data_IF_854537788858
#
_entry.id   IF_854537788858
#
_cell.length_a   1.000
_cell.length_b   1.000
_cell.length_c   1.000
_cell.angle_alpha   90.00
_cell.angle_beta   90.00
_cell.angle_gamma   90.00
#
_symmetry.space_group_name_H-M   'P 1'
#
loop_
_entity.id
_entity.type
_entity.pdbx_description
1 polymer ?
#
# COMPACT_ATOMS: atom_id res chain seq x y z
N UNK A 1 14.72 4.48 25.36
CA UNK A 1 13.59 3.74 24.71
C UNK A 1 13.43 4.85 23.36
N UNK A 2 13.43 4.22 22.28
CA UNK A 2 13.19 4.81 20.92
C UNK A 2 11.69 4.27 20.59
N UNK A 3 10.66 5.30 20.79
CA UNK A 3 9.85 5.11 20.76
C UNK A 3 9.40 5.09 19.04
N UNK A 4 8.70 3.98 18.19
CA UNK A 4 9.13 4.10 16.62
C UNK A 4 7.78 4.54 16.59
N UNK A 5 7.37 5.46 15.61
CA UNK A 5 6.07 6.11 15.08
C UNK A 5 5.45 5.19 14.79
N UNK A 6 3.91 4.77 15.34
CA UNK A 6 2.97 4.04 15.39
C UNK A 6 2.12 4.60 13.66
N UNK A 7 2.21 3.23 12.80
CA UNK A 7 1.51 3.90 11.74
C UNK A 7 0.04 4.19 11.51
N UNK A 8 -0.02 5.15 10.92
CA UNK A 8 -1.09 6.41 10.75
C UNK A 8 -1.99 5.41 9.86
N UNK A 9 -3.32 4.90 9.46
CA UNK A 9 -4.53 4.49 8.81
C UNK A 9 -4.79 5.87 7.83
N UNK A 10 -3.84 5.25 6.39
CA UNK A 10 -4.19 6.56 5.71
C UNK A 10 -5.32 6.38 4.89
N UNK A 11 -6.20 5.34 5.31
CA UNK A 11 -7.28 4.84 4.55
C UNK A 11 -8.69 6.13 4.93
N UNK A 12 -8.68 7.23 5.42
CA UNK A 12 -9.70 7.76 5.63
C UNK A 12 -10.14 8.47 4.38
N UNK A 13 -10.48 8.14 3.15
CA UNK A 13 -11.22 8.64 1.91
C UNK A 13 -12.20 8.26 2.02
N UNK A 14 -12.74 9.52 1.94
CA UNK A 14 -14.26 9.43 2.61
C UNK A 14 -14.77 10.40 0.93
N UNK A 15 -15.71 9.45 -0.16
CA UNK A 15 -16.38 9.72 -0.87
C UNK A 15 -16.90 11.21 -0.83
N UNK A 16 -16.38 12.69 -1.68
CA UNK A 16 -17.20 13.73 -1.53
C UNK A 16 -17.75 14.05 -2.95
N UNK A 17 -19.09 14.14 -2.78
CA UNK A 17 -20.08 13.97 -4.14
C UNK A 17 -19.67 15.73 -4.69
N UNK A 18 -20.29 16.70 -4.03
CA UNK A 18 -20.40 18.11 -4.42
C UNK A 18 -19.55 18.99 -3.69
N UNK A 19 -18.18 19.19 -4.00
CA UNK A 19 -17.48 19.79 -2.88
C UNK A 19 -16.70 19.49 -2.08
N UNK A 20 -16.91 19.70 -0.64
CA UNK A 20 -16.52 19.48 0.60
C UNK A 20 -17.69 18.30 1.38
N UNK A 21 -18.21 17.79 0.75
CA UNK A 21 -19.55 17.13 1.15
C UNK A 21 -19.71 16.00 0.88
N UNK A 22 -19.60 14.98 1.59
CA UNK A 22 -20.01 13.40 1.74
C UNK A 22 -20.84 13.36 0.59
N UNK A 23 -21.61 11.79 -0.20
CA UNK A 23 -22.87 11.48 -0.37
C UNK A 23 -23.61 11.12 1.13
N UNK A 24 -23.32 10.65 1.89
CA UNK A 24 -23.97 10.62 3.28
C UNK A 24 -24.40 12.00 3.42
N UNK A 25 -23.89 13.13 3.75
CA UNK A 25 -24.19 14.81 4.15
C UNK A 25 -24.62 15.17 3.10
N UNK A 26 -24.63 15.33 1.85
CA UNK A 26 -25.66 15.16 0.65
C UNK A 26 -27.07 15.12 1.10
N UNK A 27 -27.00 13.63 1.45
CA UNK A 27 -28.81 13.09 1.08
C UNK A 27 -29.52 13.51 2.85
N UNK A 28 -28.77 13.76 4.21
CA UNK A 28 -28.89 14.02 4.93
C UNK A 28 -29.75 15.69 4.80
N UNK A 29 -29.10 16.25 4.19
CA UNK A 29 -29.36 17.79 4.09
C UNK A 29 -30.16 17.88 2.72
N UNK A 30 -30.37 17.15 2.15
CA UNK A 30 -31.58 17.03 0.61
C UNK A 30 -32.79 16.71 1.80
N UNK A 31 -32.71 15.52 2.34
CA UNK A 31 -34.11 14.91 3.35
C UNK A 31 -34.26 16.36 4.01
N UNK A 32 -33.77 16.91 4.87
CA UNK A 32 -34.39 17.87 5.10
C UNK A 32 -35.02 19.07 4.86
N UNK A 33 -34.52 19.52 3.56
CA UNK A 33 -35.04 20.23 2.50
C UNK A 33 -36.44 19.72 1.82
N UNK A 34 -36.24 18.67 1.30
CA UNK A 34 -37.11 18.02 1.33
C UNK A 34 -38.59 17.84 1.98
N UNK A 35 -38.38 17.56 3.36
CA UNK A 35 -39.06 17.49 4.67
C UNK A 35 -39.49 19.07 4.78
N UNK A 36 -38.66 20.09 4.78
CA UNK A 36 -38.71 21.31 4.45
C UNK A 36 -40.24 21.86 3.87
N UNK A 37 -39.37 21.46 2.35
CA UNK A 37 -40.83 21.78 1.38
C UNK A 37 -41.86 21.32 1.42
N UNK A 38 -42.14 19.95 1.92
CA UNK A 38 -43.14 19.24 1.76
C UNK A 38 -44.37 19.84 2.95
N UNK A 39 -43.69 20.66 4.25
CA UNK A 39 -44.41 21.28 5.10
C UNK A 39 -44.83 22.42 4.24
N UNK A 40 -44.22 23.46 3.46
CA UNK A 40 -44.54 24.62 3.35
C UNK A 40 -45.66 24.15 2.40
N UNK A 41 -45.46 22.92 1.18
CA UNK A 41 -46.20 22.70 0.55
C UNK A 41 -47.93 22.01 0.90
N UNK A 42 -48.13 21.78 2.11
CA UNK A 42 -49.35 21.05 3.23
C UNK A 42 -49.66 22.44 3.17
N UNK A 43 -51.36 22.62 3.07
CA UNK A 43 -52.24 23.25 3.89
C UNK A 43 -52.12 23.43 5.38
N UNK A 44 -50.96 22.96 6.08
CA UNK A 44 -51.05 23.55 7.56
C UNK A 44 -51.22 25.06 7.80
N UNK A 45 -51.35 25.03 9.12
CA UNK A 45 -51.48 26.88 9.43
C UNK A 45 -50.18 27.21 9.32
N UNK A 46 -50.55 28.68 9.26
CA UNK A 46 -49.60 29.50 9.00
C UNK A 46 -48.16 29.57 10.21
N UNK A 47 -48.36 29.38 11.55
CA UNK A 47 -47.73 29.15 12.80
C UNK A 47 -46.98 28.18 12.72
N UNK A 48 -47.77 26.87 12.14
CA UNK A 48 -46.73 25.56 12.29
C UNK A 48 -45.75 25.51 10.63
N UNK A 49 -45.92 26.47 9.89
CA UNK A 49 -45.28 26.22 8.27
C UNK A 49 -43.74 26.92 8.91
N UNK A 50 -44.28 28.32 9.28
CA UNK A 50 -42.94 29.05 9.69
C UNK A 50 -42.32 28.54 11.15
N UNK A 51 -42.80 27.63 12.02
CA UNK A 51 -41.68 26.91 12.76
C UNK A 51 -41.37 25.68 12.34
N UNK A 52 -42.21 24.42 11.96
CA UNK A 52 -41.69 23.24 11.92
C UNK A 52 -40.85 23.34 10.44
N UNK A 53 -41.09 24.28 9.43
CA UNK A 53 -40.37 24.17 8.41
C UNK A 53 -38.42 24.50 8.18
N UNK A 54 -38.60 25.67 9.25
CA UNK A 54 -36.94 26.04 9.74
C UNK A 54 -36.56 25.23 10.05
N UNK A 55 -37.22 24.30 11.14
CA UNK A 55 -36.55 23.77 11.67
C UNK A 55 -35.93 22.06 11.12
N UNK A 56 -36.74 21.79 10.86
CA UNK A 56 -36.35 20.80 10.11
C UNK A 56 -35.42 20.97 8.75
N UNK A 57 -35.36 21.81 8.16
CA UNK A 57 -34.43 22.47 7.16
C UNK A 57 -32.98 22.87 7.86
N UNK A 58 -33.23 23.50 9.36
CA UNK A 58 -31.99 23.61 10.17
C UNK A 58 -31.51 22.38 10.87
N UNK A 59 -32.07 21.52 11.17
CA UNK A 59 -31.82 20.17 11.47
C UNK A 59 -31.41 19.20 10.72
N UNK A 60 -31.19 19.74 9.28
CA UNK A 60 -30.83 18.23 8.22
C UNK A 60 -29.53 19.41 8.21
N UNK A 61 -29.62 20.64 8.19
CA UNK A 61 -28.04 21.17 8.24
C UNK A 61 -27.26 20.78 8.92
N UNK A 62 -27.16 20.79 10.26
CA UNK A 62 -27.24 20.68 11.82
C UNK A 62 -26.29 19.01 11.72
N UNK A 63 -27.25 18.26 11.12
CA UNK A 63 -26.71 16.89 10.80
C UNK A 63 -25.58 16.41 10.16
N UNK A 64 -25.80 16.93 8.56
CA UNK A 64 -24.78 17.11 7.86
C UNK A 64 -23.26 17.65 8.25
N UNK A 65 -23.45 18.76 8.99
CA UNK A 65 -22.37 19.53 9.17
C UNK A 65 -21.72 20.21 10.61
N UNK A 66 -22.54 19.44 11.42
CA UNK A 66 -22.11 19.64 12.93
C UNK A 66 -21.50 18.40 13.63
N UNK A 67 -20.06 18.36 13.83
CA UNK A 67 -19.78 17.40 14.86
C UNK A 67 -19.77 17.78 15.74
N UNK A 68 -20.37 17.05 17.03
CA UNK A 68 -19.78 16.39 18.22
C UNK A 68 -18.54 16.29 18.55
N UNK A 69 -17.97 16.13 19.59
CA UNK A 69 -16.94 15.45 20.11
C UNK A 69 -15.90 14.76 18.92
N UNK A 70 -15.75 15.24 17.65
CA UNK A 70 -15.22 13.65 16.63
C UNK A 70 -15.99 13.26 15.85
N UNK A 71 -17.26 13.51 16.60
CA UNK A 71 -18.17 12.83 15.88
C UNK A 71 -19.62 12.96 14.90
N UNK A 72 -19.85 12.66 13.88
CA UNK A 72 -20.91 13.20 13.30
C UNK A 72 -22.34 12.79 14.18
N UNK A 73 -23.37 14.33 14.29
CA UNK A 73 -24.31 14.14 14.87
C UNK A 73 -25.10 13.20 14.89
N UNK A 74 -25.35 12.59 13.28
CA UNK A 74 -25.87 11.62 13.23
C UNK A 74 -25.98 10.54 13.95
N UNK A 75 -24.43 9.96 14.20
CA UNK A 75 -24.10 8.77 15.04
C UNK A 75 -23.94 9.55 16.24
N UNK A 76 -24.09 10.69 17.01
CA UNK A 76 -23.98 10.97 18.16
C UNK A 76 -25.87 11.16 19.04
N UNK A 77 -26.59 11.40 17.82
CA UNK A 77 -28.04 10.70 18.22
C UNK A 77 -28.30 9.40 18.22
N UNK A 78 -27.93 8.67 17.34
CA UNK A 78 -28.14 7.34 17.26
C UNK A 78 -27.90 6.77 18.03
N UNK A 79 -26.12 7.07 19.18
CA UNK A 79 -26.17 6.05 20.13
C UNK A 79 -26.51 6.74 21.49
N UNK A 80 -26.85 8.24 21.37
CA UNK A 80 -27.59 8.89 22.41
C UNK A 80 -28.70 7.63 22.97
N UNK A 81 -29.46 7.94 21.60
CA UNK A 81 -30.64 6.86 21.99
C UNK A 81 -30.54 4.93 22.29
N UNK A 82 -29.39 4.76 21.68
CA UNK A 82 -29.11 3.42 22.32
C UNK A 82 -28.70 2.99 23.73
N UNK A 83 -28.07 4.82 23.84
CA UNK A 83 -27.27 3.89 25.08
C UNK A 83 -28.53 4.41 26.51
N UNK A 84 -29.41 5.30 26.10
CA UNK A 84 -30.93 5.36 26.41
C UNK A 84 -31.13 3.82 26.87
N UNK A 85 -31.36 3.65 25.95
CA UNK A 85 -32.50 2.22 25.73
C UNK A 85 -31.46 0.55 25.89
N UNK A 86 -30.23 0.97 26.19
CA UNK A 86 -29.64 -0.37 26.44
C UNK A 86 -29.40 -0.76 28.14
N UNK A 87 -29.30 -1.95 28.37
CA UNK A 87 -29.25 -1.98 29.76
C UNK A 87 -27.56 -1.40 30.02
N UNK A 88 -27.43 -1.11 31.25
CA UNK A 88 -26.58 -0.70 32.00
C UNK A 88 -25.07 -1.84 32.19
N UNK A 89 -26.03 -2.94 32.07
CA UNK A 89 -24.95 -4.38 32.54
C UNK A 89 -24.72 -5.18 31.45
N UNK A 90 -23.58 -4.98 31.16
CA UNK A 90 -22.96 -6.25 29.61
C UNK A 90 -22.43 -7.02 30.47
N UNK A 91 -23.14 -8.61 30.20
CA UNK A 91 -22.05 -9.66 30.67
C UNK A 91 -21.35 -10.28 29.78
N UNK A 92 -19.75 -9.97 29.76
CA UNK A 92 -18.48 -10.78 28.65
C UNK A 92 -19.27 -12.28 28.53
N UNK A 93 -19.58 -12.18 26.93
CA UNK A 93 -19.41 -13.41 26.50
C UNK A 93 -18.45 -13.78 25.44
N UNK A 94 -17.47 -14.38 25.75
CA UNK A 94 -16.21 -14.96 25.26
C UNK A 94 -16.84 -15.15 24.17
N UNK A 95 -16.98 -14.75 22.98
CA UNK A 95 -16.99 -15.05 21.24
C UNK A 95 -15.31 -15.43 20.76
N UNK A 96 -15.24 -16.49 20.31
CA UNK A 96 -14.05 -16.85 19.99
C UNK A 96 -13.77 -16.44 18.36
N UNK A 97 -13.63 -15.06 17.84
CA UNK A 97 -13.23 -15.13 17.05
C UNK A 97 -12.89 -15.39 16.32
N UNK A 98 -12.82 -16.11 15.48
CA UNK A 98 -11.37 -16.72 14.21
C UNK A 98 -11.15 -15.53 13.98
N UNK A 99 -9.65 -15.40 13.57
CA UNK A 99 -9.27 -13.93 13.21
C UNK A 99 -9.90 -13.90 11.68
N UNK A 100 -9.91 -13.08 11.44
CA UNK A 100 -9.77 -13.02 9.58
C UNK A 100 -8.47 -13.84 9.05
N UNK A 101 -7.86 -13.91 9.75
CA UNK A 101 -6.54 -14.43 8.89
C UNK A 101 -6.55 -15.76 9.37
N UNK A 102 -7.42 -16.34 9.72
CA UNK A 102 -7.81 -17.76 9.22
C UNK A 102 -9.07 -18.38 8.55
N UNK A 103 -9.37 -17.45 8.27
CA UNK A 103 -10.53 -17.38 7.43
C UNK A 103 -10.40 -17.81 6.15
N UNK A 104 -10.68 -18.86 5.17
CA UNK A 104 -10.00 -19.37 4.14
C UNK A 104 -10.77 -18.13 3.28
N UNK A 105 -9.36 -17.61 2.79
CA UNK A 105 -9.35 -16.54 1.90
C UNK A 105 -10.19 -17.06 0.29
N UNK A 106 -11.70 -16.65 0.51
CA UNK A 106 -13.17 -16.92 -0.69
C UNK A 106 -11.67 -17.00 -1.96
N UNK A 107 -11.61 -18.52 -2.43
CA UNK A 107 -10.97 -18.82 -3.49
C UNK A 107 -11.91 -17.44 -4.75
N UNK A 108 -10.64 -16.52 -5.35
CA UNK A 108 -10.71 -15.81 -6.23
C UNK A 108 -11.62 -16.53 -7.31
N UNK A 109 -12.35 -16.61 -8.29
CA UNK A 109 -12.84 -16.72 -9.49
C UNK A 109 -11.74 -17.54 -10.00
N UNK A 110 -11.50 -18.85 -10.63
CA UNK A 110 -10.45 -19.82 -11.28
C UNK A 110 -10.66 -19.08 -12.60
N UNK A 111 -9.80 -17.94 -12.65
CA UNK A 111 -9.99 -17.96 -14.60
C UNK A 111 -9.64 -19.37 -15.01
N UNK A 112 -10.20 -19.85 -15.60
CA UNK A 112 -10.43 -21.22 -16.29
C UNK A 112 -9.37 -20.96 -17.48
N UNK A 113 -8.42 -20.90 -17.60
CA UNK A 113 -7.23 -20.86 -18.58
C UNK A 113 -6.58 -21.96 -18.18
N UNK A 114 -7.52 -22.97 -18.70
CA UNK A 114 -7.03 -24.34 -19.24
C UNK A 114 -5.36 -23.87 -19.88
N UNK A 115 -4.48 -23.83 -19.31
CA UNK A 115 -3.17 -23.91 -19.87
C UNK A 115 -2.43 -25.56 -19.18
N UNK A 116 -3.35 -26.52 -19.96
CA UNK A 116 -2.30 -27.29 -19.82
C UNK A 116 -1.15 -27.29 -19.93
N UNK A 117 -0.07 -27.62 -18.68
CA UNK A 117 1.17 -26.98 -18.94
C UNK A 117 1.63 -28.74 -19.45
N UNK A 118 1.84 -28.07 -21.06
CA UNK A 118 2.37 -29.07 -21.45
C UNK A 118 4.10 -29.62 -21.02
N UNK A 119 4.49 -30.98 -20.88
CA UNK A 119 5.65 -31.08 -20.28
C UNK A 119 6.36 -30.62 -21.42
N UNK A 120 6.85 -30.99 -22.85
CA UNK A 120 7.18 -30.70 -23.42
C UNK A 120 7.79 -29.24 -23.99
N UNK A 121 6.80 -28.17 -23.46
CA UNK A 121 6.96 -26.75 -23.90
C UNK A 121 8.26 -26.37 -22.38
N UNK A 122 7.55 -26.77 -21.53
CA UNK A 122 8.59 -26.85 -19.80
C UNK A 122 9.76 -27.00 -20.00
N UNK A 123 10.03 -28.76 -20.83
CA UNK A 123 11.18 -29.13 -21.34
C UNK A 123 11.70 -27.94 -22.21
N UNK A 124 10.94 -27.64 -23.38
CA UNK A 124 11.80 -26.51 -24.57
C UNK A 124 11.96 -24.91 -23.77
N UNK A 125 10.93 -24.44 -22.87
CA UNK A 125 11.62 -23.78 -22.36
C UNK A 125 12.92 -23.37 -21.33
N UNK A 126 12.91 -24.86 -20.55
CA UNK A 126 14.37 -25.06 -19.38
C UNK A 126 15.46 -25.26 -20.25
N UNK A 127 15.53 -25.70 -21.84
CA UNK A 127 16.61 -25.99 -22.71
C UNK A 127 17.10 -24.74 -23.19
N UNK A 128 15.75 -23.51 -23.68
CA UNK A 128 16.07 -22.35 -23.84
C UNK A 128 16.88 -21.51 -23.09
N UNK A 129 16.45 -22.01 -22.16
CA UNK A 129 17.79 -21.13 -20.71
C UNK A 129 18.91 -20.78 -21.03
N UNK A 130 19.79 -19.70 -20.71
CA UNK A 130 21.24 -19.57 -21.16
C UNK A 130 21.55 -19.93 -19.87
N UNK A 131 22.75 -21.65 -20.24
CA UNK A 131 23.60 -22.04 -19.27
C UNK A 131 24.43 -20.92 -18.72
N UNK A 132 24.12 -20.14 -17.48
CA UNK A 132 24.39 -19.45 -16.47
C UNK A 132 26.25 -19.67 -15.91
N UNK A 133 26.87 -19.48 -16.34
CA UNK A 133 28.25 -19.53 -16.09
C UNK A 133 28.21 -19.48 -14.80
N UNK A 134 29.11 -20.88 -13.90
CA UNK A 134 28.82 -20.92 -12.44
C UNK A 134 29.87 -19.73 -12.12
N UNK A 135 29.42 -18.80 -11.47
CA UNK A 135 29.66 -18.08 -10.29
C UNK A 135 30.21 -18.22 -9.47
N UNK A 136 31.33 -17.28 -9.01
CA UNK A 136 31.76 -17.55 -7.44
C UNK A 136 30.53 -18.03 -6.63
N UNK A 137 30.27 -17.37 -6.38
CA UNK A 137 28.98 -17.43 -5.23
C UNK A 137 28.20 -18.58 -5.36
N UNK A 138 27.93 -19.28 -6.60
CA UNK A 138 27.33 -20.64 -7.21
C UNK A 138 28.65 -21.82 -6.68
N UNK A 139 29.13 -21.68 -6.76
CA UNK A 139 30.48 -22.73 -6.03
C UNK A 139 30.92 -22.56 -4.57
N UNK A 140 30.32 -21.65 -4.05
CA UNK A 140 30.17 -21.32 -2.63
C UNK A 140 29.13 -21.67 -1.97
N UNK A 141 28.13 -22.20 -3.15
CA UNK A 141 26.83 -22.63 -2.38
C UNK A 141 26.82 -23.68 -2.50
N UNK A 142 27.03 -24.31 -3.73
CA UNK A 142 27.54 -25.88 -4.16
C UNK A 142 28.43 -26.84 -2.95
N UNK A 143 29.13 -26.29 -2.48
CA UNK A 143 29.82 -26.72 -1.14
C UNK A 143 29.63 -26.43 0.29
N UNK A 144 28.10 -25.18 0.49
CA UNK A 144 27.35 -25.76 1.25
C UNK A 144 26.65 -26.35 1.56
N UNK A 145 25.77 -26.62 0.42
CA UNK A 145 25.22 -27.47 0.36
C UNK A 145 25.55 -29.11 0.69
N UNK A 146 26.88 -29.65 -0.27
CA UNK A 146 27.55 -30.36 0.23
C UNK A 146 27.86 -30.93 2.08
N UNK A 147 28.36 -29.80 2.28
CA UNK A 147 28.43 -29.64 3.99
C UNK A 147 27.31 -29.55 4.88
N UNK A 148 26.18 -29.14 4.47
CA UNK A 148 25.10 -29.84 4.79
C UNK A 148 24.37 -31.45 4.74
N UNK A 149 24.61 -32.21 3.56
CA UNK A 149 24.62 -32.89 3.11
C UNK A 149 25.35 -34.22 3.97
N UNK A 150 26.50 -33.95 3.92
CA UNK A 150 27.28 -34.64 5.21
C UNK A 150 26.96 -34.56 6.34
N UNK A 151 26.43 -32.88 6.62
CA UNK A 151 26.38 -33.15 8.11
C UNK A 151 25.02 -34.38 8.43
N UNK A 152 23.69 -33.99 7.67
CA UNK A 152 22.70 -34.96 7.58
C UNK A 152 23.21 -36.39 7.41
N UNK A 153 24.16 -37.14 6.09
CA UNK A 153 24.84 -38.37 6.44
C UNK A 153 25.11 -38.48 8.09
N UNK A 154 26.18 -37.75 8.69
CA UNK A 154 26.81 -38.11 10.29
C UNK A 154 25.80 -37.84 11.09
N UNK A 155 24.27 -37.75 10.87
CA UNK A 155 23.85 -37.75 11.92
C UNK A 155 23.10 -39.19 11.82
N UNK A 156 22.99 -40.14 10.87
CA UNK A 156 22.35 -41.06 10.50
C UNK A 156 21.36 -40.89 9.69
N UNK A 157 21.01 -39.61 9.46
CA UNK A 157 19.70 -39.45 8.44
C UNK A 157 20.08 -39.36 7.01
N UNK A 158 20.30 -40.45 6.06
CA UNK A 158 20.42 -40.56 4.49
C UNK A 158 18.64 -40.01 4.19
N UNK A 159 19.02 -38.97 3.20
CA UNK A 159 17.70 -38.29 2.35
C UNK A 159 17.49 -39.98 1.50
N UNK A 160 16.29 -39.80 1.36
CA UNK A 160 15.74 -41.23 0.43
C UNK A 160 16.15 -40.50 -0.80
N UNK A 161 17.45 -40.94 -1.93
CA UNK A 161 17.37 -41.08 -2.92
C UNK A 161 16.07 -40.71 -3.63
N UNK A 162 16.15 -39.53 -4.48
CA UNK A 162 15.01 -39.41 -5.51
C UNK A 162 15.26 -39.95 -6.64
N UNK A 163 14.80 -41.38 -6.58
CA UNK A 163 14.87 -41.89 -7.94
C UNK A 163 13.86 -41.42 -8.45
N UNK A 164 13.49 -40.07 -9.66
CA UNK A 164 13.06 -40.46 -10.23
C UNK A 164 12.85 -41.37 -11.70
N UNK A 165 12.00 -42.28 -10.97
CA UNK A 165 11.35 -43.22 -11.93
C UNK A 165 10.58 -42.91 -12.31
N UNK A 166 10.88 -42.62 -14.26
CA UNK A 166 9.86 -42.50 -15.25
C UNK A 166 9.26 -43.95 -15.02
N UNK A 167 7.75 -44.09 -14.58
CA UNK A 167 7.03 -44.80 -14.94
C UNK A 167 5.51 -44.15 -14.68
N UNK A 168 4.71 -44.27 -16.04
CA UNK A 168 3.37 -44.07 -15.65
C UNK A 168 2.84 -45.60 -15.29
N UNK A 169 2.06 -45.50 -14.32
CA UNK A 169 0.38 -45.98 -14.68
C UNK A 169 -0.67 -45.27 -13.94
N UNK A 170 -1.73 -45.14 -14.24
CA UNK A 170 -3.21 -45.16 -13.95
C UNK A 170 -3.84 -45.31 -12.29
N UNK A 171 -4.84 -44.23 -11.54
CA UNK A 171 -5.51 -43.86 -10.19
C UNK A 171 -5.89 -45.67 -10.39
N UNK A 172 -5.46 -46.38 -9.02
CA UNK A 172 -6.48 -47.15 -8.65
C UNK A 172 -6.40 -47.03 -7.05
N UNK A 173 -7.85 -46.51 -6.90
CA UNK A 173 -8.49 -46.29 -5.60
C UNK A 173 -8.15 -47.40 -4.65
N UNK A 174 -7.89 -47.37 -3.43
CA UNK A 174 -8.13 -48.45 -2.58
C UNK A 174 -9.25 -47.58 -1.01
N UNK A 175 -10.67 -47.91 -1.19
CA UNK A 175 -11.04 -47.94 -0.03
C UNK A 175 -11.28 -49.10 0.60
N UNK A 176 -10.56 -49.34 1.24
CA UNK A 176 -10.90 -50.63 2.93
C UNK A 176 -10.56 -50.02 3.76
N UNK A 177 -11.24 -49.98 5.15
CA UNK A 177 -11.18 -49.44 6.34
C UNK A 177 -11.07 -50.97 6.95
N UNK A 178 -9.90 -51.57 7.18
CA UNK A 178 -9.92 -52.41 8.42
C UNK A 178 -8.91 -52.33 9.00
N UNK A 179 -9.14 -51.62 10.58
CA UNK A 179 -8.21 -50.85 11.71
C UNK A 179 -9.12 -51.66 12.84
N UNK A 180 -8.82 -53.30 13.26
CA UNK A 180 -8.61 -53.97 13.99
C UNK A 180 -7.19 -54.26 15.03
N UNK A 181 -7.12 -53.35 15.73
CA UNK A 181 -6.06 -53.46 16.82
C UNK A 181 -5.52 -52.02 17.05
N UNK A 182 -5.30 -51.18 17.86
CA UNK A 182 -4.47 -49.66 18.52
C UNK A 182 -3.38 -50.60 18.92
N UNK A 183 -2.44 -50.96 18.21
CA UNK A 183 -1.16 -51.66 19.32
C UNK A 183 -0.12 -49.87 19.44
N UNK A 184 -0.63 -49.49 20.71
CA UNK A 184 0.32 -48.36 21.33
C UNK A 184 1.87 -49.04 21.45
N UNK A 185 2.25 -48.11 20.59
CA UNK A 185 4.04 -48.54 20.81
C UNK A 185 4.33 -47.56 22.11
N UNK A 186 4.88 -47.82 22.83
CA UNK A 186 5.35 -47.26 24.23
C UNK A 186 6.53 -46.21 23.67
N UNK A 187 6.83 -44.81 23.43
CA UNK A 187 8.16 -44.61 23.08
C UNK A 187 8.96 -44.19 24.16
N UNK A 188 9.96 -44.78 23.81
CA UNK A 188 11.50 -44.70 24.71
C UNK A 188 11.32 -43.09 25.15
N UNK A 189 11.80 -42.81 25.89
CA UNK A 189 12.52 -41.29 26.74
C UNK A 189 13.68 -41.42 26.23
N UNK A 190 13.71 -39.87 25.13
CA UNK A 190 14.76 -39.75 24.53
C UNK A 190 16.07 -39.35 25.61
N UNK A 191 17.23 -40.27 25.62
CA UNK A 191 18.17 -39.91 26.34
C UNK A 191 18.42 -38.55 25.75
N UNK A 192 19.09 -37.08 26.53
CA UNK A 192 19.50 -36.10 26.60
C UNK A 192 20.94 -36.21 25.96
N UNK A 193 20.74 -36.02 24.15
CA UNK A 193 22.08 -35.71 24.06
C UNK A 193 22.51 -34.35 23.71
N UNK A 194 23.53 -34.48 24.46
CA UNK A 194 24.06 -33.37 25.48
C UNK A 194 25.14 -33.14 23.65
N UNK A 195 24.53 -31.76 23.31
CA UNK A 195 25.23 -31.56 21.97
C UNK A 195 26.43 -30.98 22.51
N UNK A 196 27.75 -30.83 21.76
CA UNK A 196 29.00 -30.49 21.90
C UNK A 196 28.79 -29.05 21.37
N UNK A 197 29.54 -28.63 21.79
CA UNK A 197 29.60 -26.66 22.47
C UNK A 197 29.42 -26.28 20.64
N UNK A 198 28.23 -25.67 20.45
CA UNK A 198 28.47 -24.46 18.99
C UNK A 198 29.94 -23.61 18.98
N UNK A 199 31.00 -24.15 18.12
CA UNK A 199 31.78 -23.01 17.67
C UNK A 199 31.03 -22.21 17.39
N UNK A 200 30.94 -20.71 18.19
CA UNK A 200 30.51 -19.22 17.93
C UNK A 200 31.36 -19.07 16.29
N UNK A 201 31.09 -19.19 15.35
CA UNK A 201 31.25 -18.38 13.96
C UNK A 201 31.56 -16.43 14.20
N UNK A 202 32.87 -16.29 14.25
CA UNK A 202 33.14 -14.72 14.77
C UNK A 202 33.24 -14.10 13.18
N UNK A 203 32.04 -12.82 13.33
CA UNK A 203 31.97 -12.54 11.92
C UNK A 203 33.33 -11.08 12.18
N UNK A 204 34.04 -11.01 10.98
CA UNK A 204 35.17 -9.73 10.79
C UNK A 204 34.60 -8.56 11.53
N UNK A 205 35.39 -7.83 12.09
CA UNK A 205 35.04 -6.80 12.67
C UNK A 205 35.04 -5.45 11.89
N UNK A 206 34.26 -4.64 12.44
CA UNK A 206 33.00 -3.68 11.12
C UNK A 206 34.18 -2.18 11.70
N UNK A 207 34.54 -1.51 10.34
CA UNK A 207 35.41 -0.07 10.97
C UNK A 207 34.74 0.85 12.07
N UNK A 208 35.34 1.04 12.69
CA UNK A 208 34.61 2.30 13.60
C UNK A 208 34.94 3.66 12.82
N UNK A 209 33.56 3.98 13.30
CA UNK A 209 33.50 5.50 13.54
C UNK A 209 32.54 6.32 12.49
N UNK A 210 31.41 6.66 12.99
CA UNK A 210 30.95 8.40 12.49
C UNK A 210 30.11 8.70 14.14
N UNK A 211 30.67 9.75 14.51
CA UNK A 211 30.29 10.84 15.70
C UNK A 211 29.06 11.17 15.10
N UNK A 212 27.89 11.76 16.47
CA UNK A 212 26.95 12.19 16.10
C UNK A 212 26.92 13.57 16.57
N UNK A 213 26.74 14.58 16.18
CA UNK A 213 26.09 16.40 16.16
C UNK A 213 24.94 16.06 17.23
N UNK A 214 25.49 17.04 18.27
CA UNK A 214 24.52 16.93 19.49
C UNK A 214 22.83 18.09 19.07
N UNK A 215 21.83 17.64 19.05
CA UNK A 215 20.39 17.82 19.10
C UNK A 215 20.31 19.10 20.03
N UNK A 216 20.32 20.58 19.10
CA UNK A 216 19.83 21.64 19.65
C UNK A 216 18.39 21.81 19.78
N UNK A 217 17.32 21.64 20.67
CA UNK A 217 16.16 22.08 20.61
C UNK A 217 15.72 23.35 20.31
N UNK A 218 14.44 23.00 19.49
CA UNK A 218 14.41 25.24 19.37
C UNK A 218 12.36 25.14 19.52
N UNK A 219 12.84 26.24 20.95
CA UNK A 219 11.45 26.59 21.41
C UNK A 219 10.42 27.04 20.07
N UNK A 220 9.36 27.13 20.62
CA UNK A 220 8.28 27.64 19.64
C UNK A 220 7.99 29.23 19.60
N UNK A 221 7.92 30.31 18.44
CA UNK A 221 7.81 31.47 18.39
C UNK A 221 6.71 31.66 17.41
N UNK A 222 5.37 32.59 17.91
CA UNK A 222 4.03 32.31 17.59
C UNK A 222 3.88 33.04 16.21
N UNK A 223 2.71 33.08 15.57
CA UNK A 223 2.11 33.08 14.37
C UNK A 223 0.70 34.09 13.98
N UNK A 224 1.36 35.44 13.73
CA UNK A 224 0.23 36.49 13.66
C UNK A 224 -0.81 35.90 12.18
N UNK A 225 -2.09 36.13 12.42
CA UNK A 225 -2.93 36.26 11.34
C UNK A 225 -2.97 37.29 10.43
N UNK A 226 -3.53 37.10 9.14
CA UNK A 226 -2.95 38.36 7.80
C UNK A 226 -4.61 37.74 7.14
N UNK A 227 -5.67 38.88 7.70
CA UNK A 227 -6.50 39.25 6.82
C UNK A 227 -7.04 38.44 5.30
N UNK A 228 -8.10 37.82 5.48
CA UNK A 228 -9.48 37.64 4.63
C UNK A 228 -9.42 38.91 3.11
N UNK A 229 -9.31 37.93 1.96
CA UNK A 229 -9.37 38.61 0.70
C UNK A 229 -11.17 37.97 0.02
N UNK A 230 -11.55 39.33 -0.42
CA UNK A 230 -12.77 39.54 -1.27
C UNK A 230 -13.17 38.65 -2.34
N UNK A 231 -14.51 37.85 -1.84
CA UNK A 231 -14.89 37.05 -3.33
C UNK A 231 -15.29 38.06 -4.70
N UNK A 232 -15.03 37.64 -5.98
CA UNK A 232 -15.38 38.19 -6.87
C UNK A 232 -16.59 36.74 -8.18
N UNK A 233 -17.33 37.11 -8.38
CA UNK A 233 -18.34 36.74 -8.88
C UNK A 233 -17.78 35.46 -10.22
N UNK A 234 -18.29 34.26 -10.78
CA UNK A 234 -17.75 33.57 -11.21
C UNK A 234 -18.58 34.11 -12.89
N UNK A 235 -17.38 33.77 -13.98
CA UNK A 235 -18.55 34.15 -15.61
C UNK A 235 -18.31 32.91 -16.15
N UNK A 236 -19.16 32.57 -17.23
CA UNK A 236 -19.00 30.93 -17.34
C UNK A 236 -18.00 30.87 -18.36
N UNK A 237 -17.47 29.70 -17.94
CA UNK A 237 -16.33 28.46 -17.93
C UNK A 237 -16.77 28.03 -19.55
N UNK A 238 -15.70 28.92 -20.65
CA UNK A 238 -15.78 27.74 -21.41
C UNK A 238 -14.97 26.87 -21.97
N UNK A 239 -14.53 25.31 -21.73
CA UNK A 239 -13.68 24.39 -21.94
C UNK A 239 -12.29 24.83 -22.42
N UNK A 240 -11.38 25.26 -21.15
CA UNK A 240 -10.06 25.28 -21.74
C UNK A 240 -9.72 23.94 -22.61
N UNK A 241 -8.89 24.86 -23.67
CA UNK A 241 -8.40 23.75 -24.68
C UNK A 241 -7.16 23.17 -23.71
N UNK A 242 -6.22 21.84 -23.65
CA UNK A 242 -5.47 21.37 -23.16
C UNK A 242 -4.28 21.86 -23.18
N UNK A 243 -3.82 22.68 -22.58
CA UNK A 243 -2.43 23.21 -22.26
C UNK A 243 -1.53 22.40 -23.40
N UNK A 244 -0.94 23.05 -23.96
CA UNK A 244 0.10 22.25 -25.05
C UNK A 244 1.54 22.30 -23.59
N UNK A 245 1.89 21.40 -22.88
CA UNK A 245 3.36 21.28 -22.11
C UNK A 245 4.16 21.19 -22.74
N UNK A 246 5.08 21.55 -22.81
CA UNK A 246 6.69 20.85 -23.48
C UNK A 246 6.94 19.81 -23.03
N UNK A 247 7.65 18.72 -23.99
CA UNK A 247 7.37 17.14 -23.13
C UNK A 247 9.02 16.95 -23.84
N UNK A 248 9.77 16.61 -22.63
CA UNK A 248 11.30 16.13 -23.12
C UNK A 248 11.26 15.05 -22.50
N UNK A 249 12.61 14.73 -23.09
CA UNK A 249 13.70 13.76 -22.84
C UNK A 249 13.91 13.02 -21.59
N UNK A 250 13.65 12.11 -20.85
CA UNK A 250 14.65 12.30 -19.47
C UNK A 250 15.63 12.32 -19.56
N UNK A 251 16.23 13.16 -18.26
CA UNK A 251 17.22 13.49 -17.86
C UNK A 251 17.39 12.90 -16.60
N UNK A 252 18.70 11.94 -16.90
CA UNK A 252 19.07 10.79 -15.77
C UNK A 252 20.58 11.22 -14.54
N UNK A 253 20.12 11.17 -13.54
CA UNK A 253 21.29 11.49 -12.34
C UNK A 253 22.55 10.83 -12.20
N UNK A 254 23.43 11.25 -12.60
CA UNK A 254 24.87 10.54 -12.69
C UNK A 254 25.57 11.52 -11.60
N UNK A 255 25.97 10.73 -10.60
CA UNK A 255 26.47 11.25 -9.56
C UNK A 255 26.31 11.56 -8.45
N UNK A 256 24.69 11.83 -7.68
CA UNK A 256 23.96 11.55 -6.83
C UNK A 256 23.82 10.02 -6.19
N UNK A 257 24.46 10.16 -5.12
CA UNK A 257 24.38 9.16 -3.98
C UNK A 257 22.90 8.82 -3.65
N UNK A 258 22.21 8.47 -4.02
CA UNK A 258 20.85 7.84 -3.88
C UNK A 258 20.84 6.46 -2.74
N UNK A 259 19.49 6.52 -1.79
CA UNK A 259 19.71 5.44 -0.74
C UNK A 259 19.10 4.67 -1.42
N UNK A 260 18.79 4.34 -2.59
CA UNK A 260 17.86 3.04 -3.23
C UNK A 260 18.43 3.13 -4.56
N UNK A 261 19.36 2.24 -5.15
CA UNK A 261 19.35 2.03 -6.37
C UNK A 261 18.36 1.19 -7.05
N UNK A 262 18.11 1.62 -7.82
CA UNK A 262 17.05 0.64 -8.62
C UNK A 262 17.26 -0.55 -8.94
N UNK A 263 17.23 -1.85 -8.08
CA UNK A 263 17.65 -3.27 -8.09
C UNK A 263 16.91 -4.05 -9.15
N UNK A 264 15.38 -3.38 -9.07
CA UNK A 264 14.21 -4.54 -10.29
C UNK A 264 14.18 -3.72 -11.73
N UNK A 265 13.34 -4.08 -12.38
CA UNK A 265 13.29 -3.44 -13.82
C UNK A 265 12.03 -2.81 -13.76
N UNK A 266 11.75 -1.97 -14.40
CA UNK A 266 10.44 -0.76 -14.87
C UNK A 266 10.23 -0.05 -13.36
N UNK A 267 11.46 0.13 -12.25
CA UNK A 267 11.24 1.20 -10.93
C UNK A 267 12.00 2.03 -11.05
N UNK A 268 10.71 3.41 -10.90
CA UNK A 268 11.22 4.68 -11.55
C UNK A 268 11.51 5.12 -10.02
N UNK A 269 13.03 5.89 -9.70
CA UNK A 269 14.09 6.45 -9.15
C UNK A 269 14.19 8.15 -9.07
N UNK A 270 14.79 8.80 -8.44
CA UNK A 270 14.94 10.07 -9.13
C UNK A 270 15.45 11.11 -7.83
N UNK A 271 15.66 12.17 -8.35
CA UNK A 271 15.75 13.70 -7.55
C UNK A 271 15.03 14.63 -8.11
N UNK A 272 14.35 15.64 -7.19
CA UNK A 272 13.28 16.39 -7.96
C UNK A 272 14.31 18.05 -7.22
N UNK A 273 14.77 19.17 -8.18
CA UNK A 273 15.63 20.11 -8.48
C UNK A 273 15.14 21.38 -8.21
N UNK A 274 15.05 22.24 -8.24
CA UNK A 274 14.70 23.87 -8.57
C UNK A 274 15.53 24.26 -9.85
N UNK A 275 14.93 25.32 -10.57
CA UNK A 275 15.85 26.28 -11.96
C UNK A 275 17.32 26.09 -10.97
N UNK A 276 17.42 26.66 -10.15
CA UNK A 276 19.07 26.61 -9.66
C UNK A 276 20.12 25.66 -9.23
N UNK A 277 19.51 24.30 -9.76
CA UNK A 277 19.96 23.30 -9.06
C UNK A 277 19.78 22.62 -7.76
N UNK A 278 19.64 23.43 -6.80
CA UNK A 278 19.35 23.30 -5.64
C UNK A 278 18.04 21.79 -5.42
N UNK A 279 17.77 21.16 -4.27
CA UNK A 279 17.74 20.49 -3.41
C UNK A 279 15.94 20.83 -3.01
N UNK A 280 14.95 20.25 -3.99
CA UNK A 280 13.78 20.90 -4.09
C UNK A 280 12.50 19.58 -3.57
N UNK A 281 12.32 19.37 -1.82
CA UNK A 281 11.58 19.13 -1.19
C UNK A 281 9.67 19.30 -1.70
N UNK A 282 9.39 18.20 -1.79
CA UNK A 282 7.59 18.23 -1.20
C UNK A 282 6.79 17.89 -3.12
N UNK A 283 7.89 17.93 -4.22
CA UNK A 283 7.28 18.12 -5.36
C UNK A 283 6.32 16.53 -5.72
N UNK A 284 4.87 16.73 -5.93
CA UNK A 284 4.10 16.05 -6.22
C UNK A 284 3.90 15.72 -7.46
N UNK A 285 4.72 14.61 -7.80
CA UNK A 285 4.86 13.72 -9.12
C UNK A 285 3.67 12.91 -9.84
N UNK A 286 3.62 12.91 -10.98
CA UNK A 286 2.11 12.01 -11.25
C UNK A 286 2.62 11.24 -12.53
N UNK A 287 2.36 9.96 -12.34
CA UNK A 287 3.00 8.98 -13.47
C UNK A 287 1.28 9.04 -14.19
N UNK A 288 1.83 8.97 -15.99
CA UNK A 288 -0.01 9.00 -16.30
C UNK A 288 0.87 8.17 -17.65
N UNK A 289 -0.18 7.17 -17.99
CA UNK A 289 -0.49 5.95 -19.46
C UNK A 289 -0.30 7.17 -20.48
N UNK A 290 0.01 6.20 -21.65
CA UNK A 290 -0.50 6.67 -22.91
C UNK A 290 -1.57 7.40 -23.10
N UNK A 291 -2.93 7.00 -22.55
CA UNK A 291 -3.96 7.65 -22.99
C UNK A 291 -4.46 8.83 -21.61
N UNK A 292 -3.07 9.49 -20.57
CA UNK A 292 -3.15 10.32 -20.59
C UNK A 292 -4.14 9.83 -18.85
N UNK A 293 -4.30 8.84 -18.21
CA UNK A 293 -4.67 8.13 -17.05
C UNK A 293 -3.98 8.31 -16.05
N UNK A 294 -3.64 8.67 -14.83
CA UNK A 294 -2.72 8.65 -13.41
C UNK A 294 -2.70 7.02 -13.18
N UNK A 295 -1.54 6.54 -13.13
CA UNK A 295 -1.10 5.35 -12.82
C UNK A 295 -0.80 5.55 -10.92
N UNK A 296 0.27 6.19 -11.10
CA UNK A 296 0.75 7.29 -9.78
C UNK A 296 0.84 8.10 -9.46
N UNK A 297 0.79 8.16 -7.98
CA UNK A 297 1.23 9.59 -7.62
C UNK A 297 2.00 9.63 -6.40
N UNK A 298 3.49 10.19 -6.41
CA UNK A 298 3.92 10.22 -5.22
C UNK A 298 4.26 11.92 -4.98
N UNK A 299 4.82 11.90 -3.81
CA UNK A 299 5.56 13.09 -3.38
C UNK A 299 7.13 13.28 -3.27
N UNK A 300 7.59 13.99 -3.28
CA UNK A 300 9.26 13.51 -3.24
C UNK A 300 9.77 13.75 -1.44
N UNK A 301 10.87 13.57 -0.87
CA UNK A 301 11.08 13.59 0.51
C UNK A 301 11.17 14.79 0.78
N UNK A 302 11.92 15.32 2.11
CA UNK A 302 12.87 16.31 2.43
C UNK A 302 14.15 16.56 1.99
N UNK A 303 14.48 15.56 1.01
CA UNK A 303 16.09 16.04 0.44
C UNK A 303 15.78 15.60 -1.21
N UNK A 304 14.50 15.70 -1.53
CA UNK A 304 14.27 15.77 -2.82
C UNK A 304 14.07 14.47 -3.68
N UNK A 305 14.60 13.20 -3.04
CA UNK A 305 14.38 12.17 -3.85
C UNK A 305 13.01 11.57 -3.48
N UNK A 306 12.67 10.77 -4.78
CA UNK A 306 11.47 10.03 -5.35
C UNK A 306 11.69 8.52 -5.35
N UNK A 307 10.82 7.52 -5.12
CA UNK A 307 11.05 6.41 -5.61
C UNK A 307 9.79 5.55 -5.59
N UNK A 308 9.40 4.55 -6.88
CA UNK A 308 8.46 3.79 -6.86
C UNK A 308 8.14 1.95 -5.59
N UNK A 309 7.52 2.03 -5.32
CA UNK A 309 7.92 0.96 -4.38
C UNK A 309 7.79 -0.35 -5.33
N UNK A 310 6.65 -0.31 -6.28
CA UNK A 310 6.32 -1.58 -7.15
C UNK A 310 6.43 -1.23 -8.52
N UNK A 311 7.37 -1.76 -9.23
CA UNK A 311 7.70 -1.64 -11.02
C UNK A 311 6.32 -1.42 -11.64
N UNK A 312 6.30 -0.41 -12.61
CA UNK A 312 5.71 -0.39 -13.75
C UNK A 312 5.63 -1.59 -14.78
N UNK A 313 3.78 -1.94 -15.32
CA UNK A 313 4.29 -2.53 -16.95
C UNK A 313 4.76 -1.77 -17.66
N UNK A 314 5.05 -2.49 -18.58
CA UNK A 314 5.79 -2.28 -20.00
C UNK A 314 4.90 -1.53 -20.59
N UNK A 315 5.36 -0.05 -20.81
CA UNK A 315 4.60 0.91 -21.53
C UNK A 315 5.44 2.37 -21.30
N UNK A 316 4.36 3.09 -21.95
CA UNK A 316 4.86 4.67 -22.48
C UNK A 316 4.30 5.28 -21.35
N UNK A 317 5.03 5.94 -20.48
CA UNK A 317 4.83 6.92 -19.59
C UNK A 317 4.73 8.64 -19.61
N UNK A 318 4.03 8.99 -18.89
CA UNK A 318 4.35 10.43 -19.04
C UNK A 318 4.39 11.07 -17.30
N UNK A 319 5.62 11.46 -16.98
CA UNK A 319 5.89 12.26 -15.82
C UNK A 319 5.64 13.48 -15.48
N UNK A 320 4.96 13.87 -14.92
CA UNK A 320 3.87 15.44 -14.54
C UNK A 320 4.46 15.51 -13.09
N UNK A 321 5.61 16.81 -13.24
CA UNK A 321 5.57 17.37 -11.93
C UNK A 321 5.09 18.41 -11.53
N UNK A 322 4.72 18.92 -10.42
CA UNK A 322 3.79 20.03 -9.53
C UNK A 322 4.59 20.13 -8.45
N UNK A 323 4.41 21.73 -8.29
CA UNK A 323 5.44 22.66 -6.73
C UNK A 323 4.21 23.91 -6.92
N UNK A 324 3.93 24.24 -5.27
CA UNK A 324 3.00 25.64 -5.67
C UNK A 324 3.32 26.52 -6.16
N UNK A 325 4.59 26.96 -6.30
CA UNK A 325 5.39 27.74 -7.31
C UNK A 325 6.58 28.07 -8.69
N UNK A 326 6.54 26.44 -8.78
CA UNK A 326 7.73 26.28 -9.85
C UNK A 326 6.88 25.12 -10.79
N UNK A 327 7.27 25.47 -12.34
CA UNK A 327 7.00 25.24 -13.19
C UNK A 327 7.85 23.64 -13.92
N UNK A 328 7.59 22.22 -14.15
CA UNK A 328 8.22 21.40 -14.87
C UNK A 328 7.74 21.31 -16.06
N UNK A 329 8.77 20.67 -16.79
CA UNK A 329 8.64 19.70 -18.17
C UNK A 329 7.81 18.36 -18.06
N UNK A 330 6.95 18.27 -18.86
CA UNK A 330 6.32 16.77 -19.13
C UNK A 330 7.61 16.13 -19.42
N UNK A 331 7.82 14.56 -19.02
CA UNK A 331 8.94 14.09 -18.77
C UNK A 331 8.32 12.89 -19.75
N UNK A 332 8.84 12.18 -20.86
CA UNK A 332 8.22 10.98 -21.56
C UNK A 332 9.48 9.93 -21.19
N UNK A 333 9.05 8.55 -20.54
CA UNK A 333 9.21 7.75 -20.48
C UNK A 333 9.04 6.19 -21.00
N UNK A 334 9.71 5.58 -21.20
CA UNK A 334 9.47 4.24 -21.72
C UNK A 334 9.76 2.86 -21.15
N UNK A 335 9.07 2.22 -20.35
CA UNK A 335 9.45 1.05 -19.56
C UNK A 335 9.73 -0.04 -20.16
N UNK A 336 10.40 -0.96 -20.24
CA UNK A 336 10.71 -2.17 -21.19
C UNK A 336 11.75 -3.30 -20.71
N UNK A 337 11.08 -3.56 -19.61
CA UNK A 337 11.12 -4.36 -18.41
C UNK A 337 12.73 -4.62 -17.95
N UNK A 338 13.27 -3.37 -18.20
CA UNK A 338 15.30 -2.53 -17.78
C UNK A 338 15.20 -2.05 -16.54
N UNK A 339 16.07 -2.13 -16.02
CA UNK A 339 16.51 -0.98 -15.27
C UNK A 339 17.05 0.08 -15.55
N UNK A 340 15.43 1.25 -14.47
CA UNK A 340 15.60 2.59 -15.26
C UNK A 340 17.04 3.26 -14.70
N UNK A 341 17.53 3.88 -14.51
CA UNK A 341 18.77 4.92 -14.33
C UNK A 341 17.80 5.96 -13.46
N UNK A 342 18.32 6.33 -12.15
CA UNK A 342 17.68 7.52 -11.47
C UNK A 342 17.31 8.83 -12.34
N UNK A 343 16.46 9.34 -12.75
CA UNK A 343 15.79 10.39 -12.97
C UNK A 343 16.04 11.85 -12.46
N UNK A 344 16.45 12.61 -13.05
CA UNK A 344 16.76 14.44 -12.80
C UNK A 344 15.53 14.91 -13.17
N UNK A 345 14.68 15.19 -12.57
CA UNK A 345 13.61 16.19 -12.36
C UNK A 345 14.22 17.51 -12.23
N UNK A 346 13.89 18.87 -13.23
CA UNK A 346 14.52 20.09 -12.58
C UNK A 346 13.33 20.74 -12.93
N UNK A 347 12.85 22.16 -12.21
CA UNK A 347 12.40 23.16 -12.47
C UNK A 347 12.73 23.73 -13.76
N UNK A 348 11.55 24.57 -15.05
CA UNK A 348 11.87 25.59 -15.81
C UNK A 348 12.14 27.21 -15.36
#
# INVERSE_FOLDING_TARGET
MQQHPVPQAITTYKFRLVGDMTLKQFLELAFGLVIAWMIFASKLNFLFKWTLGPFFGLLGFALAFVPIEDRPLDQWILNFFKAIYLPTQFIFKSQVKAMDIFSPTPSLPRETNKISANPAQLEEYLSSLPATPATAFDQAEHKYLDHISNLFGALGIKPPALAIQADHPQPTSPYKSNLKGVRVRKLFSPQVCLLPHATIFQSPPEPKQAVMPVVVKPTPVAVKPKTIVKIVKPKPITLPAKPKAQTVDPTFASGVVMPLSPEKPNLITGITLDKTGKILPGVILEIRDKQGLPVRALRSNKLGQFFIASPLSDGIYQIQAEQADQKFAIIKLEAKSEIIPPLKIQAL
#
